data_IF_409630689848
#
_entry.id   IF_409630689848
#
_cell.length_a   1.000
_cell.length_b   1.000
_cell.length_c   1.000
_cell.angle_alpha   90.00
_cell.angle_beta   90.00
_cell.angle_gamma   90.00
#
_symmetry.space_group_name_H-M   'P 1'
#
loop_
_entity.id
_entity.type
_entity.pdbx_description
1 polymer ?
#
# COMPACT_ATOMS: atom_id res chain seq x y z
N UNK A 1 -3.55 37.69 2.37
CA UNK A 1 -4.26 36.65 2.17
C UNK A 1 -5.02 36.14 2.75
N UNK A 2 -6.47 35.94 2.69
CA UNK A 2 -7.39 35.47 3.90
C UNK A 2 -8.51 34.32 2.66
N UNK A 3 -8.97 33.51 3.90
CA UNK A 3 -9.62 32.35 3.01
C UNK A 3 -10.96 32.90 2.03
N UNK A 4 -11.11 32.11 1.02
CA UNK A 4 -11.59 32.56 -0.24
C UNK A 4 -11.30 33.55 -0.94
N UNK A 5 -9.87 34.62 -0.71
CA UNK A 5 -9.37 34.53 -1.90
C UNK A 5 -8.90 33.90 -2.62
N UNK A 6 -8.45 34.47 -4.12
CA UNK A 6 -8.12 33.65 -5.71
C UNK A 6 -6.86 34.61 -5.68
N UNK A 7 -6.21 33.71 -5.91
CA UNK A 7 -4.92 34.08 -6.17
C UNK A 7 -4.32 32.94 -7.62
N UNK A 8 -3.10 33.81 -7.99
CA UNK A 8 -2.28 33.17 -8.99
C UNK A 8 -0.87 32.75 -8.54
N UNK A 9 -0.87 31.50 -8.42
CA UNK A 9 0.77 31.11 -8.06
C UNK A 9 1.57 30.44 -8.94
N UNK A 10 2.48 30.25 -9.06
CA UNK A 10 3.76 29.73 -9.73
C UNK A 10 3.94 28.95 -9.06
N UNK A 11 3.98 27.45 -9.10
CA UNK A 11 4.19 25.85 -8.83
C UNK A 11 5.75 26.04 -9.06
N UNK A 12 6.36 25.97 -7.60
CA UNK A 12 7.82 26.03 -7.23
C UNK A 12 8.03 24.29 -7.51
N UNK A 13 7.24 23.93 -6.40
CA UNK A 13 7.97 22.46 -6.07
C UNK A 13 7.08 21.51 -5.67
N UNK A 14 6.99 20.59 -5.22
CA UNK A 14 5.83 19.35 -5.03
C UNK A 14 6.23 18.99 -3.35
N UNK A 15 4.91 18.44 -2.41
CA UNK A 15 5.16 18.08 -1.39
C UNK A 15 5.12 16.28 -1.42
N UNK A 16 5.70 15.67 -0.28
CA UNK A 16 5.66 14.20 -0.48
C UNK A 16 4.61 13.52 -1.14
N UNK A 17 2.72 14.08 -0.67
CA UNK A 17 1.84 13.84 -0.95
C UNK A 17 1.45 13.77 -2.36
N UNK A 18 2.08 14.77 -3.02
CA UNK A 18 1.64 15.34 -4.51
C UNK A 18 1.39 16.41 -4.79
N UNK A 19 1.18 17.08 -3.71
CA UNK A 19 0.66 18.41 -3.43
C UNK A 19 1.74 19.48 -4.23
N UNK A 20 1.13 20.00 -5.31
CA UNK A 20 2.12 21.23 -5.41
C UNK A 20 2.33 22.62 -4.32
N UNK A 21 3.37 23.17 -4.65
CA UNK A 21 3.86 24.08 -3.29
C UNK A 21 4.44 25.33 -4.62
N UNK A 22 3.38 26.95 -3.93
CA UNK A 22 3.77 27.54 -4.88
C UNK A 22 3.87 28.89 -3.19
N UNK A 23 4.46 30.29 -3.86
CA UNK A 23 4.46 31.41 -2.69
C UNK A 23 3.36 32.40 -3.12
N UNK A 24 2.51 33.12 -2.01
CA UNK A 24 2.14 33.96 -2.07
C UNK A 24 2.50 34.93 -1.70
N UNK A 25 2.76 36.34 -1.14
CA UNK A 25 3.41 36.93 -0.09
C UNK A 25 4.26 36.68 0.71
N UNK A 26 5.60 35.62 0.26
CA UNK A 26 6.42 34.83 1.20
C UNK A 26 5.41 33.76 2.07
N UNK A 27 3.68 33.64 2.05
CA UNK A 27 3.19 32.25 2.40
C UNK A 27 3.29 30.80 1.42
N UNK A 28 4.16 29.84 2.01
CA UNK A 28 3.94 28.65 1.12
C UNK A 28 2.06 28.57 1.13
N UNK A 29 2.30 27.90 -0.05
CA UNK A 29 0.29 27.59 -0.57
C UNK A 29 0.68 26.76 -0.93
N UNK A 30 -0.33 25.24 -0.53
CA UNK A 30 -0.69 23.83 -0.89
C UNK A 30 -1.51 23.51 -2.04
N UNK A 31 -1.52 23.37 -3.22
CA UNK A 31 -2.65 23.44 -3.79
C UNK A 31 -2.50 21.82 -4.47
N UNK A 32 -3.45 20.92 -4.46
CA UNK A 32 -3.64 19.43 -4.99
C UNK A 32 -3.28 19.50 -6.57
N UNK A 33 -2.91 18.56 -7.26
CA UNK A 33 -3.32 18.49 -8.52
C UNK A 33 -2.71 19.68 -9.39
N UNK A 34 -1.44 19.79 -9.01
CA UNK A 34 -0.51 20.94 -9.89
C UNK A 34 0.99 19.86 -9.68
N UNK A 35 1.44 20.56 -11.28
CA UNK A 35 2.72 20.05 -11.32
C UNK A 35 3.94 20.94 -11.65
N UNK A 36 4.91 21.37 -11.12
CA UNK A 36 6.04 22.05 -10.84
C UNK A 36 6.34 22.78 -12.14
N UNK A 37 6.60 24.39 -12.22
CA UNK A 37 6.60 24.95 -13.45
C UNK A 37 5.12 25.85 -13.72
N UNK A 38 4.34 25.15 -13.56
CA UNK A 38 2.79 25.74 -13.89
C UNK A 38 2.44 26.62 -12.69
N UNK A 39 1.30 28.10 -13.83
CA UNK A 39 1.19 28.66 -13.00
C UNK A 39 -0.45 28.74 -13.11
N UNK A 40 -0.95 28.71 -12.07
CA UNK A 40 -2.74 28.16 -11.43
C UNK A 40 -3.01 29.18 -10.55
N UNK A 41 -4.30 29.40 -11.45
CA UNK A 41 -5.27 29.89 -10.09
C UNK A 41 -6.02 29.20 -9.67
N UNK A 42 -5.89 29.29 -7.90
CA UNK A 42 -6.68 28.68 -6.72
C UNK A 42 -7.54 29.55 -5.69
N UNK A 43 -8.19 28.94 -5.39
CA UNK A 43 -9.03 29.72 -3.55
C UNK A 43 -8.73 29.39 -2.80
N UNK A 44 -8.04 30.20 -1.87
CA UNK A 44 -7.77 29.70 -0.45
C UNK A 44 -8.60 29.20 0.11
N UNK A 45 -8.86 27.90 0.74
CA UNK A 45 -9.32 27.16 1.93
C UNK A 45 -9.28 27.52 3.10
N UNK A 46 -7.96 27.42 3.20
CA UNK A 46 -7.22 27.58 4.70
C UNK A 46 -6.26 28.11 4.71
N UNK A 47 -6.09 29.40 5.95
CA UNK A 47 -4.60 30.04 6.07
C UNK A 47 -3.99 29.39 7.43
N UNK A 48 -3.07 29.38 7.63
CA UNK A 48 -2.72 29.08 9.04
C UNK A 48 -1.15 29.70 8.70
N UNK A 49 -0.38 30.06 10.07
CA UNK A 49 0.53 31.19 10.80
C UNK A 49 1.66 31.09 9.44
N UNK A 50 1.82 29.82 9.40
CA UNK A 50 3.15 29.51 8.25
C UNK A 50 3.08 29.18 6.92
N UNK A 51 1.93 28.93 6.23
CA UNK A 51 1.47 28.05 5.23
C UNK A 51 -0.05 28.20 5.11
N UNK A 52 -0.58 28.09 3.61
CA UNK A 52 -2.02 28.01 3.06
C UNK A 52 -1.74 26.56 2.48
N UNK A 53 -3.85 26.36 2.20
CA UNK A 53 -3.90 25.66 1.60
C UNK A 53 -4.63 26.47 0.41
N UNK A 54 -4.78 25.58 -0.63
CA UNK A 54 -5.18 26.38 -1.74
C UNK A 54 -6.31 25.09 -2.67
N UNK A 55 -7.32 25.30 -2.95
CA UNK A 55 -7.69 24.65 -4.21
C UNK A 55 -7.87 25.30 -5.74
N UNK A 56 -7.37 23.82 -6.12
CA UNK A 56 -7.07 24.31 -8.00
C UNK A 56 -8.65 24.70 -8.60
N UNK A 57 -8.30 26.01 -9.39
CA UNK A 57 -9.81 26.23 -9.96
C UNK A 57 -9.26 26.38 -11.05
N UNK A 58 -8.35 26.63 -12.03
CA UNK A 58 -7.75 25.91 -13.49
C UNK A 58 -5.97 26.57 -13.05
N UNK A 59 -5.61 25.62 -14.71
CA UNK A 59 -4.12 25.71 -14.97
C UNK A 59 -4.00 26.78 -16.04
N UNK A 60 -3.25 28.33 -15.45
CA UNK A 60 -3.53 28.66 -16.51
C UNK A 60 -2.57 29.01 -17.71
N UNK A 61 -0.92 28.10 -17.24
CA UNK A 61 0.02 28.25 -18.04
C UNK A 61 -0.17 26.10 -17.51
N UNK A 62 -0.28 25.77 -18.44
CA UNK A 62 0.22 23.97 -18.07
C UNK A 62 2.17 23.45 -17.95
N UNK A 63 2.22 22.98 -17.57
CA UNK A 63 3.60 22.21 -17.83
C UNK A 63 3.53 21.45 -19.11
N UNK A 64 4.75 21.31 -19.52
CA UNK A 64 4.52 20.35 -20.80
C UNK A 64 4.44 19.02 -20.22
N UNK A 65 4.59 18.56 -18.95
CA UNK A 65 4.48 17.27 -18.33
C UNK A 65 2.98 16.77 -17.90
N UNK A 66 2.22 17.74 -18.36
CA UNK A 66 0.86 17.84 -17.82
C UNK A 66 -0.30 16.89 -19.17
N UNK A 67 -1.01 15.74 -18.49
CA UNK A 67 -1.63 15.19 -19.45
C UNK A 67 -3.02 15.11 -18.62
N UNK A 68 -3.83 14.31 -19.62
CA UNK A 68 -5.18 14.30 -19.44
C UNK A 68 -5.18 13.24 -18.18
N UNK A 69 -5.66 13.44 -16.74
CA UNK A 69 -5.96 11.85 -16.01
C UNK A 69 -6.73 11.31 -16.82
N UNK A 70 -6.39 10.01 -17.07
CA UNK A 70 -7.40 8.54 -17.56
C UNK A 70 -7.97 8.13 -16.85
N UNK A 71 -8.26 8.32 -15.30
CA UNK A 71 -9.12 7.71 -14.55
C UNK A 71 -10.50 9.12 -14.06
N UNK A 72 -11.60 9.03 -14.89
CA UNK A 72 -12.40 9.88 -14.86
C UNK A 72 -12.76 10.07 -12.69
N UNK A 73 -12.52 8.94 -12.08
CA UNK A 73 -12.73 9.32 -10.63
C UNK A 73 -11.67 10.52 -10.12
N UNK A 74 -9.79 10.79 -10.82
CA UNK A 74 -9.19 11.28 -10.49
C UNK A 74 -9.45 12.56 -9.66
N UNK A 75 -9.67 13.25 -10.10
CA UNK A 75 -10.06 14.49 -9.03
C UNK A 75 -11.30 14.39 -7.44
N UNK A 76 -11.82 13.15 -7.71
CA UNK A 76 -12.52 13.41 -6.19
C UNK A 76 -12.18 11.98 -5.32
N UNK A 77 -11.41 11.09 -5.89
CA UNK A 77 -11.17 9.71 -5.45
C UNK A 77 -9.93 10.38 -4.96
N UNK A 78 -9.91 9.69 -3.49
CA UNK A 78 -8.70 9.41 -3.05
C UNK A 78 -7.35 8.77 -2.98
N UNK A 79 -7.51 7.84 -3.98
CA UNK A 79 -6.80 6.32 -3.96
C UNK A 79 -5.10 6.99 -4.89
N UNK A 80 -5.26 8.09 -5.55
CA UNK A 80 -4.08 8.23 -6.47
C UNK A 80 -3.81 9.94 -6.66
N UNK A 81 -2.66 10.15 -6.64
CA UNK A 81 -2.21 11.47 -6.34
C UNK A 81 -1.45 12.61 -7.53
N UNK A 82 -1.10 11.40 -8.58
CA UNK A 82 -0.86 11.82 -9.91
C UNK A 82 -0.95 11.74 -11.29
N UNK A 83 -2.21 10.97 -11.50
CA UNK A 83 -2.21 10.72 -12.92
C UNK A 83 -2.66 11.94 -13.70
N UNK A 84 -2.77 13.16 -13.39
CA UNK A 84 -2.50 14.40 -13.93
C UNK A 84 -1.20 15.09 -14.50
N UNK A 85 0.01 14.11 -14.35
CA UNK A 85 1.41 13.82 -14.78
C UNK A 85 1.74 12.97 -15.37
N UNK A 86 2.81 13.50 -16.29
CA UNK A 86 3.28 11.83 -17.31
C UNK A 86 3.94 11.18 -16.87
N UNK A 87 4.25 9.75 -17.06
CA UNK A 87 5.07 9.15 -15.95
C UNK A 87 6.24 8.73 -15.86
N UNK A 88 7.20 9.96 -16.99
CA UNK A 88 8.54 10.27 -17.00
C UNK A 88 8.54 11.01 -15.76
N UNK A 89 8.00 12.13 -16.12
CA UNK A 89 7.70 13.08 -15.12
C UNK A 89 7.33 12.75 -12.96
N UNK A 90 6.60 11.73 -13.65
CA UNK A 90 6.36 10.81 -11.71
C UNK A 90 8.04 10.12 -11.31
N UNK A 91 8.54 9.40 -12.17
CA UNK A 91 9.84 8.91 -12.35
C UNK A 91 10.61 9.98 -11.59
N UNK A 92 10.89 11.00 -12.37
CA UNK A 92 11.32 11.98 -12.05
C UNK A 92 11.14 13.16 -10.62
N UNK A 93 10.03 12.48 -10.49
CA UNK A 93 9.79 13.67 -9.04
C UNK A 93 10.07 12.60 -8.13
N UNK A 94 9.94 11.16 -8.45
CA UNK A 94 10.13 10.27 -7.14
C UNK A 94 11.95 10.18 -7.11
N UNK A 95 12.41 10.35 -7.76
CA UNK A 95 14.25 10.07 -8.20
C UNK A 95 14.49 11.49 -7.41
N UNK A 96 13.93 12.63 -7.58
CA UNK A 96 14.27 14.19 -6.93
C UNK A 96 14.10 14.52 -5.53
N UNK A 97 12.91 13.69 -5.20
CA UNK A 97 12.39 13.70 -3.94
C UNK A 97 13.31 13.06 -3.02
N UNK A 98 13.80 11.95 -3.23
CA UNK A 98 14.95 10.47 -2.77
C UNK A 98 15.84 11.81 -2.24
N UNK A 99 16.69 12.06 -3.46
CA UNK A 99 17.66 12.89 -3.55
C UNK A 99 17.61 14.21 -2.62
N UNK A 100 16.40 15.14 -2.70
CA UNK A 100 16.50 16.47 -1.64
C UNK A 100 16.42 15.45 -0.19
N UNK A 101 15.94 14.11 0.13
CA UNK A 101 15.95 13.85 1.41
C UNK A 101 17.26 13.39 1.92
N UNK A 102 17.60 12.75 1.01
CA UNK A 102 19.41 12.56 1.24
C UNK A 102 20.38 14.25 1.54
N UNK A 103 20.04 15.17 1.02
CA UNK A 103 20.92 16.27 0.65
C UNK A 103 20.30 17.55 2.36
N UNK A 104 19.08 17.49 1.90
CA UNK A 104 18.12 18.29 3.12
C UNK A 104 18.15 17.88 4.33
N UNK A 105 18.12 16.45 4.25
CA UNK A 105 17.82 15.95 5.68
C UNK A 105 18.53 14.95 6.33
N UNK A 106 19.54 14.32 5.37
CA UNK A 106 20.51 13.48 5.62
C UNK A 106 21.78 13.96 5.73
N UNK A 107 22.34 15.31 4.73
CA UNK A 107 23.43 16.07 4.92
C UNK A 107 23.97 15.56 3.70
N UNK A 108 23.58 14.65 2.91
CA UNK A 108 24.55 13.77 1.99
C UNK A 108 24.49 14.52 0.76
N UNK A 109 25.24 14.33 -0.13
CA UNK A 109 25.18 15.01 -1.13
C UNK A 109 25.74 13.75 -2.59
N UNK A 110 24.97 13.38 -2.78
CA UNK A 110 24.77 12.12 -3.89
C UNK A 110 23.69 11.64 -5.05
N UNK A 111 24.82 11.31 -6.13
CA UNK A 111 23.37 11.86 -7.24
C UNK A 111 22.28 10.25 -7.48
N UNK A 112 21.14 10.41 -7.30
CA UNK A 112 20.37 9.39 -6.76
C UNK A 112 19.99 8.89 -8.41
N UNK A 113 20.52 7.20 -8.90
CA UNK A 113 20.21 6.98 -10.30
C UNK A 113 18.78 6.72 -10.69
N UNK A 114 17.84 6.77 -12.11
CA UNK A 114 16.89 6.86 -12.23
C UNK A 114 16.17 5.71 -11.70
N UNK A 115 14.82 6.26 -11.69
CA UNK A 115 13.63 5.24 -10.97
C UNK A 115 13.27 4.13 -11.99
N UNK A 116 13.81 2.88 -11.38
CA UNK A 116 13.25 1.59 -11.83
C UNK A 116 11.66 1.86 -12.34
N UNK A 117 11.41 1.84 -13.69
CA UNK A 117 9.95 2.22 -13.85
C UNK A 117 8.79 0.83 -14.09
N UNK A 118 7.74 1.13 -13.67
CA UNK A 118 7.14 -0.07 -13.98
C UNK A 118 6.69 -0.65 -15.53
N UNK A 119 6.33 -2.04 -15.87
CA UNK A 119 6.11 -2.07 -16.90
C UNK A 119 4.86 -1.92 -17.33
N UNK A 120 3.36 -1.65 -16.09
CA UNK A 120 2.56 -1.06 -16.49
C UNK A 120 2.15 -0.48 -15.54
N UNK A 121 1.38 0.87 -15.79
CA UNK A 121 1.14 1.58 -14.97
C UNK A 121 -0.57 1.20 -14.70
N UNK A 122 -1.38 0.64 -15.44
CA UNK A 122 -3.01 -0.13 -14.86
C UNK A 122 -2.78 -1.71 -13.97
N UNK A 123 -4.10 -1.78 -13.21
CA UNK A 123 -3.59 -2.86 -12.99
C UNK A 123 -3.09 -3.52 -12.32
N UNK A 124 -2.09 -3.23 -11.46
CA UNK A 124 -0.90 -4.00 -10.61
C UNK A 124 -1.07 -4.40 -9.22
N UNK A 125 -2.07 -3.90 -8.97
CA UNK A 125 -2.19 -4.01 -7.61
C UNK A 125 -3.14 -5.23 -7.40
N UNK A 126 -2.32 -6.09 -6.67
CA UNK A 126 -2.96 -7.51 -6.28
C UNK A 126 -4.01 -7.15 -5.13
N UNK A 127 -3.89 -6.14 -4.02
CA UNK A 127 -4.84 -6.38 -3.00
C UNK A 127 -5.22 -4.94 -3.41
N UNK A 128 -6.40 -4.90 -2.99
CA UNK A 128 -7.63 -3.39 -3.10
C UNK A 128 -9.06 -3.76 -1.80
N UNK A 129 -9.44 -2.78 -1.57
CA UNK A 129 -9.75 -2.08 -0.20
C UNK A 129 -11.13 -1.53 -0.64
N UNK A 130 -12.23 -1.75 -0.72
CA UNK A 130 -13.81 -1.18 -0.95
C UNK A 130 -14.59 -0.74 -0.27
N UNK A 131 -14.17 0.42 0.53
CA UNK A 131 -15.64 0.80 1.45
C UNK A 131 -16.97 0.35 1.21
N UNK A 132 -17.84 -0.17 2.14
CA UNK A 132 -18.84 -0.57 1.65
C UNK A 132 -19.48 0.33 2.96
N UNK A 133 -21.02 1.42 2.65
CA UNK A 133 -21.43 2.52 2.97
C UNK A 133 -23.02 2.50 2.79
N UNK A 134 -23.95 3.04 2.98
CA UNK A 134 -25.47 3.36 2.54
C UNK A 134 -25.45 3.97 1.41
N UNK A 135 -24.68 4.67 1.14
CA UNK A 135 -24.19 5.29 -0.62
C UNK A 135 -24.01 4.42 -1.33
N UNK A 136 -23.22 2.59 -0.85
CA UNK A 136 -22.72 1.84 -2.34
C UNK A 136 -21.47 1.42 -1.62
N UNK A 137 -20.40 0.83 -3.00
CA UNK A 137 -19.37 0.11 -2.85
C UNK A 137 -18.52 1.24 -3.67
N UNK A 138 -17.29 1.41 -2.90
CA UNK A 138 -16.34 2.55 -3.90
C UNK A 138 -15.02 3.00 -3.26
N UNK A 139 -14.72 4.42 -3.82
CA UNK A 139 -13.53 4.61 -3.05
C UNK A 139 -13.66 5.42 -1.85
N UNK A 140 -12.95 6.17 -1.08
CA UNK A 140 -13.27 7.59 -0.34
C UNK A 140 -12.63 8.19 -1.03
N UNK A 141 -13.23 10.07 -1.19
CA UNK A 141 -12.51 11.08 -1.30
C UNK A 141 -11.54 11.52 -0.62
N UNK A 142 -10.54 12.29 -1.33
CA UNK A 142 -9.42 12.63 -0.57
C UNK A 142 -9.87 13.59 0.80
N UNK A 143 -9.04 12.70 1.94
CA UNK A 143 -9.07 13.22 3.20
C UNK A 143 -10.59 12.98 3.54
N UNK A 144 -11.69 12.09 3.37
CA UNK A 144 -12.60 12.04 3.57
C UNK A 144 -13.01 10.41 3.89
N UNK A 145 -14.21 10.44 4.10
CA UNK A 145 -14.82 9.29 4.42
C UNK A 145 -16.17 9.49 3.85
N UNK A 146 -16.69 10.75 2.64
CA UNK A 146 -17.49 10.49 1.35
C UNK A 146 -16.88 9.59 0.33
N UNK A 147 -18.23 8.76 0.15
CA UNK A 147 -18.06 7.67 -0.72
C UNK A 147 -17.95 8.02 -2.18
N UNK A 148 -16.93 7.83 -3.03
CA UNK A 148 -16.92 7.80 -4.59
C UNK A 148 -17.41 6.59 -5.38
N UNK A 149 -18.86 6.38 -5.37
CA UNK A 149 -19.18 5.40 -6.36
C UNK A 149 -18.40 4.93 -7.59
N UNK A 150 -17.53 3.85 -7.35
CA UNK A 150 -16.63 3.76 -8.91
C UNK A 150 -16.77 2.48 -9.68
N UNK A 151 -17.24 2.63 -10.97
CA UNK A 151 -17.51 1.59 -11.57
C UNK A 151 -16.12 0.51 -12.13
N UNK A 152 -15.08 1.28 -11.61
CA UNK A 152 -13.72 0.22 -11.42
C UNK A 152 -12.80 1.21 -11.68
N UNK A 153 -11.43 0.85 -11.13
CA UNK A 153 -10.12 1.11 -10.62
C UNK A 153 -8.69 1.07 -11.58
N UNK A 154 -8.59 1.52 -12.50
CA UNK A 154 -7.55 1.56 -13.71
C UNK A 154 -6.28 1.04 -12.64
N UNK A 155 -6.13 0.94 -11.48
CA UNK A 155 -4.45 0.34 -11.20
C UNK A 155 -5.05 -1.04 -9.64
N UNK A 156 -6.31 -0.85 -9.79
CA UNK A 156 -6.62 -2.29 -9.63
C UNK A 156 -6.84 -3.47 -10.11
N UNK A 157 -6.19 -4.94 -10.19
CA UNK A 157 -6.55 -6.09 -11.27
C UNK A 157 -8.42 -5.96 -11.54
N UNK A 158 -8.29 -6.49 -12.98
CA UNK A 158 -9.86 -6.22 -13.67
C UNK A 158 -11.00 -6.97 -12.77
N UNK A 159 -10.85 -7.85 -11.90
CA UNK A 159 -11.46 -9.26 -11.21
C UNK A 159 -12.59 -8.21 -10.45
N UNK A 160 -11.52 -7.03 -10.02
CA UNK A 160 -12.33 -6.60 -8.39
C UNK A 160 -13.56 -5.67 -8.89
N UNK A 161 -13.86 -5.34 -10.32
CA UNK A 161 -15.36 -4.92 -10.54
C UNK A 161 -16.17 -5.84 -10.37
N UNK A 162 -16.04 -6.92 -10.82
CA UNK A 162 -16.89 -7.86 -11.05
C UNK A 162 -16.97 -8.35 -10.18
N UNK A 163 -16.16 -8.55 -8.68
CA UNK A 163 -16.50 -8.71 -7.15
C UNK A 163 -17.14 -7.73 -6.31
N UNK A 164 -16.88 -6.58 -6.80
CA UNK A 164 -17.55 -5.81 -6.74
C UNK A 164 -19.06 -5.69 -6.76
N UNK A 165 -19.40 -5.97 -7.77
CA UNK A 165 -20.87 -5.89 -8.30
C UNK A 165 -21.56 -7.26 -7.93
N UNK A 166 -20.73 -8.51 -8.05
CA UNK A 166 -21.78 -9.25 -7.48
C UNK A 166 -21.66 -9.23 -5.84
N UNK A 167 -21.03 -8.68 -5.16
CA UNK A 167 -21.45 -8.38 -3.54
C UNK A 167 -22.01 -7.46 -3.32
N UNK A 168 -22.13 -6.20 -4.36
CA UNK A 168 -23.42 -4.89 -4.43
C UNK A 168 -24.76 -5.59 -4.62
N UNK A 169 -24.58 -6.79 -5.15
CA UNK A 169 -26.10 -7.63 -5.92
C UNK A 169 -26.89 -8.04 -4.67
N UNK A 170 -25.68 -9.09 -4.41
CA UNK A 170 -25.65 -9.78 -3.39
C UNK A 170 -26.52 -9.27 -1.76
N UNK A 171 -25.97 -8.07 -1.75
CA UNK A 171 -26.17 -7.33 -0.51
C UNK A 171 -27.60 -6.64 -0.93
N UNK A 172 -27.76 -6.62 -2.32
CA UNK A 172 -29.16 -6.13 -2.35
C UNK A 172 -30.63 -7.02 -2.00
N UNK A 173 -29.87 -7.95 -3.39
CA UNK A 173 -31.01 -8.99 -3.00
C UNK A 173 -31.86 -9.68 -1.76
N UNK A 174 -30.77 -9.92 -1.09
CA UNK A 174 -30.77 -10.51 0.14
C UNK A 174 -30.99 -9.41 1.78
N UNK A 175 -30.92 -8.29 1.43
CA UNK A 175 -31.19 -7.28 2.43
C UNK A 175 -30.08 -7.34 3.32
N UNK A 176 -28.91 -7.62 3.25
CA UNK A 176 -27.81 -7.15 3.91
C UNK A 176 -27.35 -5.52 3.45
N UNK A 177 -27.16 -5.45 5.01
CA UNK A 177 -26.81 -3.92 5.35
C UNK A 177 -25.32 -3.15 5.51
N UNK A 178 -25.78 -2.66 4.47
CA UNK A 178 -23.64 -1.79 4.73
C UNK A 178 -23.72 -1.20 6.01
N UNK A 179 -22.40 -1.20 6.64
CA UNK A 179 -22.16 -0.48 7.43
C UNK A 179 -22.39 1.29 7.32
N UNK A 180 -23.14 1.85 8.54
CA UNK A 180 -22.98 3.29 8.63
C UNK A 180 -22.08 3.40 9.92
N UNK A 181 -20.95 4.83 9.29
CA UNK A 181 -20.34 5.28 10.53
C UNK A 181 -20.91 5.80 11.48
N UNK A 182 -21.86 6.89 11.33
CA UNK A 182 -23.00 7.33 11.53
C UNK A 182 -23.91 7.22 12.73
N UNK A 183 -24.47 5.91 12.22
CA UNK A 183 -25.08 5.33 13.27
C UNK A 183 -24.47 4.63 14.06
N UNK A 184 -23.88 3.90 13.56
CA UNK A 184 -22.69 2.31 14.20
C UNK A 184 -23.14 1.16 13.80
N UNK A 185 -24.51 0.99 13.01
CA UNK A 185 -25.08 -0.18 12.43
C UNK A 185 -24.69 -0.43 11.02
N UNK A 186 -25.62 -1.66 10.64
CA UNK A 186 -25.02 -2.59 9.45
C UNK A 186 -24.22 -3.51 9.95
N UNK A 187 -23.91 -4.33 8.78
CA UNK A 187 -23.25 -5.51 9.03
C UNK A 187 -22.02 -5.00 7.90
N UNK A 188 -22.06 -5.31 6.48
CA UNK A 188 -20.74 -5.10 5.53
C UNK A 188 -19.96 -3.89 5.88
N UNK A 189 -18.59 -3.60 5.87
CA UNK A 189 -17.75 -2.50 6.01
C UNK A 189 -16.66 -1.96 5.04
N UNK A 190 -16.18 -3.08 4.53
CA UNK A 190 -15.40 -3.31 3.38
C UNK A 190 -15.46 -4.85 2.29
N UNK A 191 -15.12 -4.18 1.14
CA UNK A 191 -14.88 -5.55 0.21
C UNK A 191 -13.74 -5.46 0.11
N UNK A 192 -12.51 -6.54 0.42
CA UNK A 192 -11.43 -7.00 0.11
C UNK A 192 -10.95 -7.60 -0.73
N UNK A 193 -10.27 -7.64 -1.47
CA UNK A 193 -9.71 -8.90 -2.51
C UNK A 193 -8.03 -8.66 -2.72
N UNK A 194 -7.81 -9.76 -2.75
CA UNK A 194 -6.20 -10.10 -3.06
C UNK A 194 -6.00 -11.01 -4.35
N UNK A 195 -5.31 -11.36 -5.17
CA UNK A 195 -5.23 -11.77 -6.16
C UNK A 195 -3.28 -12.62 -5.90
N UNK A 196 -3.38 -13.92 -6.36
CA UNK A 196 -2.04 -14.52 -6.54
C UNK A 196 -1.75 -15.26 -7.79
N UNK A 197 -1.00 -16.70 -7.59
CA UNK A 197 -0.72 -17.04 -8.69
C UNK A 197 -1.86 -18.43 -8.01
N UNK A 198 -2.74 -18.48 -7.23
CA UNK A 198 -3.57 -20.02 -7.11
C UNK A 198 -5.08 -19.01 -6.71
N UNK A 199 -5.53 -17.80 -7.57
CA UNK A 199 -6.53 -17.41 -7.50
C UNK A 199 -6.58 -16.28 -6.86
N UNK A 200 -8.21 -15.82 -6.41
CA UNK A 200 -8.52 -15.13 -6.06
C UNK A 200 -9.27 -15.31 -4.09
N UNK A 201 -8.66 -14.53 -3.46
CA UNK A 201 -9.10 -14.42 -1.99
C UNK A 201 -10.13 -13.06 -1.85
N UNK A 202 -11.64 -13.47 -1.86
CA UNK A 202 -12.25 -12.40 -1.19
C UNK A 202 -12.81 -12.26 0.20
N UNK A 203 -12.32 -10.89 0.87
CA UNK A 203 -12.61 -10.94 2.21
C UNK A 203 -13.89 -9.72 2.59
N UNK A 204 -14.81 -10.29 3.14
CA UNK A 204 -16.07 -9.35 3.58
C UNK A 204 -15.75 -9.16 4.86
N UNK A 205 -15.23 -7.50 5.00
CA UNK A 205 -15.50 -7.49 6.71
C UNK A 205 -16.61 -6.81 6.71
N UNK A 206 -16.80 -7.39 8.02
CA UNK A 206 -18.41 -7.36 9.01
C UNK A 206 -18.09 -6.36 10.22
N UNK A 207 -19.23 -5.73 10.54
CA UNK A 207 -18.98 -4.87 12.05
C UNK A 207 -19.43 -6.00 13.27
N UNK A 208 -19.76 -7.05 12.62
CA UNK A 208 -20.24 -8.20 13.47
C UNK A 208 -19.47 -9.71 13.09
N UNK A 209 -20.07 -10.74 14.54
CA UNK A 209 -19.82 -12.11 13.89
C UNK A 209 -20.67 -12.92 13.03
N UNK A 210 -21.73 -12.38 12.99
CA UNK A 210 -22.62 -13.16 12.01
C UNK A 210 -22.76 -12.65 10.39
N UNK A 211 -22.17 -12.50 9.16
CA UNK A 211 -22.13 -12.74 7.33
C UNK A 211 -23.65 -13.59 7.83
N UNK A 212 -24.83 -12.76 7.47
CA UNK A 212 -25.89 -13.08 6.88
C UNK A 212 -25.88 -13.56 5.22
N UNK A 213 -26.65 -14.65 4.65
CA UNK A 213 -26.79 -15.46 3.50
C UNK A 213 -25.22 -15.41 3.08
N UNK A 214 -24.31 -16.10 3.68
CA UNK A 214 -23.10 -16.42 3.08
C UNK A 214 -22.82 -17.22 2.40
N UNK A 215 -24.09 -18.39 2.29
CA UNK A 215 -24.07 -19.51 1.47
C UNK A 215 -24.30 -18.53 -0.16
N UNK A 216 -25.32 -18.12 -0.22
CA UNK A 216 -25.62 -17.82 -1.38
C UNK A 216 -24.81 -16.53 -2.13
N UNK A 217 -23.80 -15.86 -1.24
CA UNK A 217 -22.73 -15.25 -1.34
C UNK A 217 -21.79 -15.62 -2.24
N UNK A 218 -21.50 -16.80 -1.31
CA UNK A 218 -20.38 -17.87 -2.09
C UNK A 218 -20.78 -18.52 -3.27
N UNK A 219 -21.86 -19.05 -3.97
CA UNK A 219 -22.49 -19.26 -4.77
C UNK A 219 -22.33 -18.22 -5.74
N UNK A 220 -22.86 -16.57 -5.68
CA UNK A 220 -22.69 -15.91 -6.39
C UNK A 220 -21.63 -15.98 -7.00
N UNK A 221 -20.68 -15.58 -6.33
CA UNK A 221 -18.74 -15.04 -6.22
C UNK A 221 -18.45 -16.28 -7.30
N UNK A 222 -18.61 -17.64 -7.33
CA UNK A 222 -18.25 -18.79 -7.71
C UNK A 222 -18.88 -18.69 -8.88
N UNK A 223 -20.36 -18.30 -9.18
CA UNK A 223 -20.79 -18.44 -10.41
C UNK A 223 -20.10 -16.97 -11.68
N UNK A 224 -19.56 -16.19 -10.74
CA UNK A 224 -18.88 -15.52 -11.61
C UNK A 224 -17.99 -15.86 -12.82
N UNK A 225 -17.16 -17.28 -12.53
CA UNK A 225 -16.49 -17.90 -13.70
C UNK A 225 -14.81 -17.50 -12.86
N UNK A 226 -14.85 -16.41 -12.13
CA UNK A 226 -13.35 -16.03 -11.34
C UNK A 226 -12.84 -17.00 -10.49
N UNK A 227 -11.45 -17.72 -10.73
CA UNK A 227 -10.65 -18.14 -9.82
C UNK A 227 -10.68 -17.96 -8.66
N UNK A 228 -11.86 -18.04 -7.78
CA UNK A 228 -11.92 -17.99 -6.52
C UNK A 228 -11.39 -19.06 -5.49
N UNK A 229 -10.15 -18.71 -5.13
CA UNK A 229 -9.13 -19.29 -3.86
C UNK A 229 -9.71 -19.86 -2.60
N UNK A 230 -10.11 -18.16 -2.00
CA UNK A 230 -10.97 -18.52 -1.12
C UNK A 230 -11.88 -17.38 -0.72
N UNK A 231 -13.06 -17.65 0.03
CA UNK A 231 -13.82 -16.50 0.77
C UNK A 231 -14.03 -16.21 2.26
N UNK A 232 -13.65 -15.53 2.60
CA UNK A 232 -13.48 -15.04 4.22
C UNK A 232 -14.24 -14.16 4.82
N UNK A 233 -14.79 -14.23 5.83
CA UNK A 233 -15.10 -12.88 6.96
C UNK A 233 -14.17 -12.52 7.77
N UNK A 234 -13.67 -11.21 7.63
CA UNK A 234 -12.93 -10.56 8.64
C UNK A 234 -14.28 -9.59 9.68
N UNK A 235 -13.49 -10.03 10.94
CA UNK A 235 -14.68 -8.64 11.98
C UNK A 235 -14.01 -8.30 12.83
N UNK A 236 -14.72 -6.64 12.15
CA UNK A 236 -13.75 -5.54 12.82
C UNK A 236 -15.32 -4.48 13.72
N UNK A 237 -15.38 -4.63 14.52
CA UNK A 237 -16.36 -4.57 15.54
C UNK A 237 -16.05 -3.10 16.04
N UNK A 238 -14.10 -2.67 15.87
CA UNK A 238 -13.84 -1.33 16.18
C UNK A 238 -14.59 -0.70 15.55
N UNK A 239 -14.60 0.63 16.20
CA UNK A 239 -14.96 2.28 15.25
C UNK A 239 -13.92 3.17 15.44
N UNK A 240 -13.00 2.58 14.46
CA UNK A 240 -11.77 3.20 14.21
C UNK A 240 -11.63 3.12 12.45
N UNK A 241 -10.31 3.75 11.95
CA UNK A 241 -10.30 3.76 10.55
C UNK A 241 -9.44 2.60 10.45
N UNK A 242 -8.82 1.87 10.91
CA UNK A 242 -8.80 0.31 10.54
C UNK A 242 -9.69 -0.93 9.89
N UNK A 243 -9.13 -1.17 9.01
CA UNK A 243 -9.93 -1.61 7.76
C UNK A 243 -10.07 -3.66 8.51
N UNK A 244 -9.28 -4.08 8.70
CA UNK A 244 -9.24 -4.98 9.43
C UNK A 244 -9.18 -5.39 10.76
N UNK A 245 -10.12 -6.20 10.96
CA UNK A 245 -10.33 -6.77 12.60
C UNK A 245 -9.52 -7.52 12.95
N UNK A 246 -9.05 -7.81 14.35
CA UNK A 246 -8.13 -9.42 14.57
C UNK A 246 -8.38 -10.81 14.36
N UNK A 247 -9.93 -10.95 13.83
CA UNK A 247 -10.35 -12.28 13.93
C UNK A 247 -11.01 -12.42 12.44
N UNK A 248 -10.48 -13.64 11.95
CA UNK A 248 -10.86 -13.97 10.08
C UNK A 248 -11.70 -15.37 10.96
N UNK A 249 -12.81 -15.54 10.04
CA UNK A 249 -13.28 -16.75 9.23
C UNK A 249 -13.61 -17.48 8.61
N UNK A 250 -12.89 -18.55 7.63
CA UNK A 250 -12.94 -19.45 6.49
C UNK A 250 -14.84 -19.28 5.97
N UNK A 251 -15.08 -18.89 4.59
CA UNK A 251 -16.37 -19.70 4.45
C UNK A 251 -15.97 -20.40 3.38
N UNK A 252 -15.07 -20.26 2.58
CA UNK A 252 -15.29 -21.32 1.14
C UNK A 252 -13.34 -21.04 1.10
N UNK A 253 -12.75 -22.55 0.58
CA UNK A 253 -11.54 -22.86 0.45
C UNK A 253 -10.47 -22.68 2.01
N UNK A 254 -9.72 -22.46 1.64
CA UNK A 254 -8.35 -22.53 2.57
C UNK A 254 -8.25 -21.30 3.78
N UNK A 255 -8.99 -20.12 3.61
CA UNK A 255 -8.62 -18.76 3.62
C UNK A 255 -7.11 -18.06 3.36
N UNK A 256 -6.46 -18.90 3.09
CA UNK A 256 -5.17 -18.06 2.77
C UNK A 256 -5.28 -18.34 1.24
N UNK A 257 -3.83 -17.38 1.03
CA UNK A 257 -3.98 -17.37 -0.73
C UNK A 257 -2.17 -17.48 -0.89
N UNK A 258 -1.69 -18.10 -2.33
CA UNK A 258 -0.68 -18.69 -2.01
C UNK A 258 -0.04 -17.63 -3.18
N UNK A 259 0.94 -17.36 -3.69
CA UNK A 259 1.72 -16.22 -4.31
C UNK A 259 3.29 -16.24 -4.51
N UNK A 260 3.42 -15.98 -5.45
CA UNK A 260 5.25 -15.87 -6.17
C UNK A 260 6.02 -14.93 -5.86
N UNK A 261 7.12 -15.15 -5.69
CA UNK A 261 8.32 -13.73 -6.01
C UNK A 261 9.20 -14.48 -6.59
N UNK A 262 9.32 -14.35 -7.87
CA UNK A 262 10.73 -15.90 -8.23
C UNK A 262 10.29 -16.89 -8.28
N UNK A 263 11.08 -17.71 -7.77
CA UNK A 263 11.04 -18.84 -6.96
C UNK A 263 10.42 -19.37 -5.90
N UNK A 264 10.27 -18.33 -5.53
CA UNK A 264 9.84 -18.72 -3.56
C UNK A 264 8.47 -18.20 -3.74
N UNK A 265 7.32 -19.06 -2.97
CA UNK A 265 6.24 -19.35 -2.77
C UNK A 265 6.41 -18.74 -1.14
N UNK A 266 5.15 -18.04 -1.02
CA UNK A 266 4.64 -17.80 -0.14
C UNK A 266 2.80 -17.89 0.12
N UNK A 267 2.53 -18.27 1.44
CA UNK A 267 1.16 -18.49 2.04
C UNK A 267 1.22 -17.29 2.40
N UNK A 268 -0.20 -16.45 2.05
CA UNK A 268 -0.41 -14.99 2.44
C UNK A 268 -1.54 -14.82 3.17
N UNK A 269 -2.13 -14.71 4.25
CA UNK A 269 -3.32 -14.69 4.79
C UNK A 269 -4.02 -13.22 4.77
N UNK A 270 -4.98 -12.94 5.08
CA UNK A 270 -5.64 -11.36 5.24
C UNK A 270 -4.99 -10.55 5.71
N UNK A 271 -4.31 -10.78 7.34
CA UNK A 271 -3.66 -9.73 7.99
C UNK A 271 -2.14 -9.66 7.02
N UNK A 272 -1.76 -10.30 6.85
CA UNK A 272 -0.34 -10.43 6.32
C UNK A 272 -0.15 -9.68 5.24
N UNK A 273 0.82 -8.15 5.75
CA UNK A 273 1.46 -7.34 4.73
C UNK A 273 2.28 -8.68 3.60
N UNK A 274 1.86 -8.10 2.26
CA UNK A 274 2.44 -8.75 1.17
C UNK A 274 3.00 -7.48 0.05
N UNK A 275 3.65 -7.07 -0.75
CA UNK A 275 3.93 -5.89 -1.62
C UNK A 275 2.77 -6.51 -2.33
N UNK A 276 2.08 -4.97 -2.90
CA UNK A 276 1.08 -4.53 -3.92
C UNK A 276 1.13 -4.94 -5.41
N UNK A 277 2.23 -4.92 -5.98
CA UNK A 277 2.61 -4.34 -7.17
C UNK A 277 3.98 -5.55 -7.31
N UNK A 278 3.63 -7.14 -7.77
CA UNK A 278 3.90 -8.10 -8.00
C UNK A 278 5.61 -7.98 -9.15
N UNK A 279 4.96 -7.19 -9.85
CA UNK A 279 6.54 -6.99 -10.87
C UNK A 279 7.52 -6.12 -10.23
N UNK A 280 6.52 -4.92 -9.77
CA UNK A 280 7.72 -4.07 -9.13
C UNK A 280 8.60 -4.42 -8.14
N UNK A 281 7.97 -5.57 -7.40
CA UNK A 281 8.38 -6.45 -6.16
C UNK A 281 9.93 -6.63 -6.58
N UNK A 282 9.35 -8.01 -7.43
CA UNK A 282 10.39 -8.85 -8.58
C UNK A 282 11.42 -8.02 -8.81
N UNK A 283 11.59 -6.83 -9.39
CA UNK A 283 12.61 -6.09 -9.63
C UNK A 283 13.20 -5.37 -8.56
N UNK A 284 12.73 -5.03 -7.26
CA UNK A 284 13.21 -4.28 -6.46
C UNK A 284 13.50 -5.56 -5.23
N UNK A 285 13.45 -6.29 -5.66
CA UNK A 285 14.15 -7.66 -4.23
C UNK A 285 15.26 -8.16 -5.14
N UNK A 286 15.31 -8.24 -7.24
CA UNK A 286 16.46 -8.56 -8.10
C UNK A 286 17.63 -7.12 -7.19
N UNK A 287 17.20 -6.16 -7.19
CA UNK A 287 18.52 -5.01 -6.83
C UNK A 287 18.76 -5.43 -6.00
N UNK A 288 18.22 -5.87 -4.96
CA UNK A 288 18.52 -5.73 -3.49
C UNK A 288 19.40 -7.27 -3.30
N UNK A 289 19.01 -8.42 -3.74
CA UNK A 289 20.49 -9.39 -4.55
C UNK A 289 21.65 -9.02 -4.95
N UNK A 290 21.30 -8.07 -5.97
CA UNK A 290 22.57 -7.31 -6.55
C UNK A 290 23.41 -6.86 -5.58
N UNK A 291 23.11 -5.50 -4.67
CA UNK A 291 23.45 -4.83 -3.85
C UNK A 291 24.31 -5.83 -3.04
N UNK A 292 23.58 -6.82 -2.87
CA UNK A 292 23.96 -7.28 -1.66
C UNK A 292 25.11 -8.66 -2.02
N UNK A 293 25.40 -9.10 -3.33
CA UNK A 293 26.33 -9.44 -4.03
C UNK A 293 27.19 -10.67 -3.42
N UNK A 294 25.80 -11.74 -2.87
CA UNK A 294 25.84 -12.67 -2.05
C UNK A 294 26.83 -13.70 -2.65
N UNK A 295 27.60 -14.47 -2.09
CA UNK A 295 28.54 -15.84 -2.66
C UNK A 295 28.24 -16.64 -1.85
N UNK A 296 27.38 -17.03 -1.13
CA UNK A 296 27.12 -18.30 -0.06
C UNK A 296 27.40 -18.38 1.15
N UNK A 297 28.55 -17.38 1.63
CA UNK A 297 29.19 -17.49 2.67
C UNK A 297 28.59 -16.46 4.08
N UNK A 298 27.70 -15.78 3.26
CA UNK A 298 27.52 -14.16 4.50
C UNK A 298 26.34 -14.87 5.51
N UNK A 299 26.40 -13.98 6.16
CA UNK A 299 25.11 -13.64 7.28
C UNK A 299 24.56 -12.96 7.10
N UNK A 300 23.18 -12.91 6.75
CA UNK A 300 22.23 -11.65 6.37
C UNK A 300 21.40 -11.37 7.14
N UNK A 301 21.04 -10.14 7.63
CA UNK A 301 19.91 -9.89 8.98
C UNK A 301 18.32 -9.23 8.15
N UNK A 302 17.71 -9.68 8.53
CA UNK A 302 16.37 -9.01 7.81
C UNK A 302 15.43 -8.30 8.46
N UNK A 303 15.76 -7.34 9.00
CA UNK A 303 15.26 -6.78 10.36
C UNK A 303 13.91 -6.08 9.68
N UNK A 304 12.71 -6.46 10.45
CA UNK A 304 11.38 -5.57 9.75
C UNK A 304 10.97 -6.95 9.15
N UNK A 305 11.05 -8.05 9.14
CA UNK A 305 11.24 -9.03 7.75
C UNK A 305 9.67 -9.61 7.54
N UNK A 306 8.92 -9.10 7.95
CA UNK A 306 7.27 -9.11 8.09
C UNK A 306 6.76 -10.85 7.92
N UNK A 307 6.87 -11.88 6.75
CA UNK A 307 6.45 -12.99 6.64
C UNK A 307 7.48 -13.65 5.68
N UNK A 308 8.74 -12.66 6.24
CA UNK A 308 9.85 -13.17 5.64
C UNK A 308 10.17 -12.56 3.62
N UNK A 309 9.88 -12.34 3.20
CA UNK A 309 9.52 -12.47 1.76
C UNK A 309 11.24 -12.09 1.35
N UNK A 310 11.52 -10.74 1.93
CA UNK A 310 13.10 -10.55 1.27
C UNK A 310 13.97 -11.70 1.69
N UNK A 311 14.28 -11.47 2.76
CA UNK A 311 14.92 -12.96 3.31
C UNK A 311 15.00 -14.46 2.67
N UNK A 312 13.57 -15.18 2.23
CA UNK A 312 13.56 -15.85 1.74
C UNK A 312 14.29 -15.81 -0.16
N UNK A 313 14.25 -14.57 -0.36
CA UNK A 313 14.06 -15.08 -1.93
C UNK A 313 15.41 -14.78 -2.33
N UNK A 314 16.64 -14.23 -1.60
CA UNK A 314 18.13 -14.30 -1.18
C UNK A 314 18.27 -15.66 -0.41
N UNK A 315 17.81 -16.41 0.45
CA UNK A 315 18.28 -17.42 1.13
C UNK A 315 19.36 -18.37 0.12
N UNK A 316 19.07 -18.78 -0.97
CA UNK A 316 19.76 -19.49 -1.56
C UNK A 316 21.07 -19.28 -2.16
N UNK A 317 21.50 -17.92 -1.67
CA UNK A 317 23.12 -17.14 -2.10
C UNK A 317 23.12 -16.87 -1.20
N UNK A 318 23.07 -17.33 0.59
CA UNK A 318 23.50 -16.44 1.67
C UNK A 318 23.66 -17.98 2.50
N UNK A 319 24.72 -18.04 3.58
CA UNK A 319 24.69 -19.17 4.31
C UNK A 319 24.15 -18.82 5.68
N UNK A 320 23.50 -18.21 6.19
CA UNK A 320 22.41 -17.63 6.52
C UNK A 320 21.75 -16.39 6.84
N UNK A 321 20.13 -16.26 6.91
CA UNK A 321 19.24 -15.50 7.05
C UNK A 321 18.84 -15.02 8.68
N UNK A 322 18.94 -14.25 9.36
CA UNK A 322 18.27 -13.58 10.32
C UNK A 322 16.97 -12.81 10.37
N UNK A 323 15.75 -13.05 10.72
CA UNK A 323 14.62 -12.48 10.23
C UNK A 323 14.01 -12.10 11.71
N UNK A 324 14.17 -10.94 11.76
CA UNK A 324 13.18 -10.19 13.08
C UNK A 324 11.89 -9.43 12.71
N UNK A 325 11.10 -9.63 13.03
CA UNK A 325 9.34 -9.30 12.87
C UNK A 325 8.95 -9.19 14.55
N UNK A 326 8.26 -7.73 14.61
CA UNK A 326 7.45 -7.55 16.09
C UNK A 326 6.14 -7.84 16.03
N UNK A 327 5.66 -8.88 14.98
CA UNK A 327 4.03 -9.23 15.14
C UNK A 327 4.35 -11.00 14.95
N UNK A 328 3.31 -11.53 16.25
CA UNK A 328 3.77 -13.14 16.23
C UNK A 328 3.55 -13.66 15.14
N UNK A 329 2.17 -13.15 14.30
CA UNK A 329 2.07 -14.33 13.50
C UNK A 329 2.64 -14.16 11.78
N UNK A 330 3.08 -13.08 11.96
CA UNK A 330 3.83 -13.06 10.80
C UNK A 330 5.24 -13.66 10.73
N UNK A 331 5.67 -13.93 11.91
CA UNK A 331 6.66 -14.25 12.39
C UNK A 331 6.51 -16.30 12.28
N UNK A 332 5.13 -16.69 12.42
CA UNK A 332 5.04 -18.13 12.46
C UNK A 332 4.54 -17.66 11.26
N UNK A 333 4.14 -17.38 10.36
CA UNK A 333 4.07 -17.78 8.85
C UNK A 333 5.16 -17.44 7.97
N UNK A 334 6.37 -16.60 8.77
CA UNK A 334 8.01 -16.48 7.83
C UNK A 334 8.24 -18.32 8.24
N UNK A 335 8.31 -18.40 9.43
CA UNK A 335 8.38 -19.84 9.26
C UNK A 335 7.94 -21.07 8.42
N UNK A 336 6.39 -21.10 8.62
CA UNK A 336 5.85 -21.72 7.44
C UNK A 336 6.12 -21.32 6.11
N UNK A 337 6.82 -20.18 5.64
CA UNK A 337 6.96 -20.30 4.08
C UNK A 337 8.36 -20.28 4.09
N UNK A 338 9.34 -20.28 5.03
CA UNK A 338 10.44 -21.09 4.91
C UNK A 338 10.48 -22.76 4.65
N UNK A 339 9.54 -23.52 5.17
CA UNK A 339 9.46 -24.92 5.33
C UNK A 339 8.53 -24.89 4.03
N UNK A 340 7.69 -24.18 4.00
CA UNK A 340 7.33 -24.74 1.81
C UNK A 340 7.93 -24.39 1.01
N UNK A 341 8.98 -23.51 1.36
CA UNK A 341 10.37 -23.67 -0.41
C UNK A 341 11.75 -24.18 0.23
N UNK A 342 11.50 -24.87 1.54
CA UNK A 342 12.68 -25.92 1.62
C UNK A 342 13.75 -24.90 2.17
N UNK A 343 13.69 -23.68 2.94
CA UNK A 343 15.09 -22.96 3.16
C UNK A 343 15.50 -23.65 5.11
N UNK A 344 16.19 -24.07 4.48
CA UNK A 344 16.67 -24.27 6.06
C UNK A 344 17.67 -23.14 6.97
N UNK A 345 17.85 -22.54 5.87
CA UNK A 345 19.42 -21.44 6.57
C UNK A 345 18.71 -20.38 7.20
N UNK A 346 17.28 -20.13 7.32
CA UNK A 346 16.57 -18.81 8.01
C UNK A 346 15.66 -19.27 8.99
N UNK A 347 16.47 -18.43 10.01
CA UNK A 347 16.34 -17.99 11.55
C UNK A 347 15.36 -16.71 11.73
N UNK A 348 13.84 -17.27 12.20
CA UNK A 348 13.14 -15.87 12.71
C UNK A 348 12.92 -15.54 14.07
N UNK A 349 12.59 -14.51 14.52
CA UNK A 349 12.49 -13.94 16.02
C UNK A 349 11.30 -12.77 16.17
N UNK A 350 10.90 -13.28 16.88
CA UNK A 350 9.79 -12.55 17.59
C UNK A 350 9.93 -11.27 18.75
N UNK A 351 10.34 -9.77 17.83
CA UNK A 351 10.22 -8.63 19.42
C UNK A 351 10.65 -7.21 18.26
N UNK A 352 11.04 -7.07 18.91
CA UNK A 352 11.71 -5.46 18.11
C UNK A 352 12.87 -5.48 17.74
N UNK A 353 13.07 -4.55 16.67
CA UNK A 353 14.68 -4.84 15.75
C UNK A 353 15.80 -4.17 17.46
N UNK A 354 15.65 -3.59 17.77
CA UNK A 354 16.37 -3.08 18.87
C UNK A 354 16.41 -3.62 19.98
N UNK A 355 15.69 -4.17 20.60
CA UNK A 355 15.82 -4.97 21.19
C UNK A 355 16.53 -6.37 21.57
N UNK A 356 16.08 -6.83 19.95
CA UNK A 356 16.84 -7.96 19.82
C UNK A 356 18.54 -8.24 19.47
N UNK A 357 18.45 -7.22 18.76
CA UNK A 357 19.91 -6.60 18.09
C UNK A 357 20.81 -7.38 18.79
N UNK A 358 21.53 -6.91 20.02
CA UNK A 358 22.13 -7.24 20.57
C UNK A 358 22.71 -8.72 21.21
N UNK A 359 21.54 -9.81 21.42
CA UNK A 359 21.23 -11.09 21.62
C UNK A 359 21.54 -11.50 20.53
N UNK A 360 21.24 -11.15 19.32
CA UNK A 360 21.80 -11.45 17.87
C UNK A 360 23.27 -11.59 17.62
N UNK A 361 23.59 -10.55 18.00
CA UNK A 361 25.35 -10.31 17.48
C UNK A 361 26.24 -11.23 18.79
N UNK A 362 25.87 -11.69 20.08
CA UNK A 362 26.35 -12.85 20.71
C UNK A 362 26.13 -13.80 20.11
N UNK A 363 25.01 -14.35 19.83
CA UNK A 363 24.43 -15.96 18.80
C UNK A 363 25.20 -15.97 17.76
N UNK A 364 25.10 -14.94 16.44
CA UNK A 364 25.52 -15.38 15.62
C UNK A 364 26.78 -14.77 14.42
N UNK A 365 27.56 -14.03 15.62
CA UNK A 365 28.41 -12.66 15.42
C UNK A 365 27.68 -11.56 14.49
N UNK A 366 28.76 -10.52 13.63
CA UNK A 366 28.12 -9.13 12.93
C UNK A 366 27.76 -10.25 11.69
N UNK A 367 26.70 -9.26 11.43
CA UNK A 367 26.19 -9.87 9.90
C UNK A 367 26.92 -9.11 9.03
N UNK A 368 27.37 -10.00 7.64
CA UNK A 368 27.75 -9.15 6.29
C UNK A 368 27.64 -8.55 5.82
N UNK A 369 25.52 -8.28 6.05
CA UNK A 369 24.67 -7.71 5.34
C UNK A 369 23.41 -7.51 6.25
N UNK A 370 22.89 -6.13 6.21
CA UNK A 370 21.42 -5.83 7.10
C UNK A 370 20.60 -5.34 5.37
N UNK A 371 19.32 -5.90 5.65
CA UNK A 371 18.16 -5.44 5.45
C UNK A 371 17.18 -4.51 5.98
N UNK A 372 17.24 -3.55 5.63
CA UNK A 372 16.25 -2.40 6.59
C UNK A 372 15.13 -1.98 5.69
N UNK A 373 13.80 -2.91 6.09
CA UNK A 373 12.34 -2.17 5.68
C UNK A 373 11.62 -1.87 6.76
N UNK A 374 11.69 -0.26 7.38
CA UNK A 374 10.84 -0.38 8.46
C UNK A 374 9.67 0.25 8.50
N UNK A 375 9.00 1.06 9.77
CA UNK A 375 7.99 1.49 9.08
C UNK A 375 7.90 2.82 8.61
N UNK A 376 7.14 3.64 8.17
CA UNK A 376 7.02 5.04 7.98
C UNK A 376 7.76 5.94 8.79
N UNK A 377 8.26 5.49 10.01
CA UNK A 377 8.94 6.22 11.15
C UNK A 377 9.71 6.05 11.15
N UNK A 378 10.71 5.39 10.49
CA UNK A 378 11.82 4.96 10.31
C UNK A 378 12.59 3.85 11.56
N UNK A 379 14.00 3.31 11.49
CA UNK A 379 14.46 2.93 12.59
C UNK A 379 15.02 3.69 13.62
N UNK A 380 14.55 2.74 14.86
CA UNK A 380 15.10 2.91 16.05
C UNK A 380 16.95 3.68 16.61
N UNK A 381 16.77 4.18 16.62
CA UNK A 381 18.42 4.66 16.90
C UNK A 381 19.34 4.05 17.47
N UNK A 382 19.13 3.27 18.46
CA UNK A 382 18.78 2.45 19.52
C UNK A 382 20.22 0.75 18.27
N UNK A 383 19.06 0.47 17.38
CA UNK A 383 19.56 -0.29 16.01
C UNK A 383 20.30 0.28 15.24
N UNK A 384 20.22 1.54 14.78
CA UNK A 384 21.30 2.23 14.06
C UNK A 384 22.49 2.21 14.76
N UNK A 385 22.55 2.35 15.84
CA UNK A 385 23.93 2.01 16.80
C UNK A 385 25.13 0.82 17.17
N UNK A 386 23.97 -0.09 17.04
CA UNK A 386 24.08 -1.68 17.19
C UNK A 386 24.96 -1.98 16.21
#
# INVERSE_FOLDING_TARGET
MRKNDIVEIVITGMTDDGDGVGRVDNLAVFVPYTIVGETVRAVIVKVLKRYAYGKLIEVVRPSEHRIKAECEYFYQCGGCSLWHMSYESECEYKRNKVEDCLRRIGGIDVEVSETVKADSVYGYRNKNQFPVTPDGIGMYARRSHRLIKTEGCLIAAPFCKTVTETVGKWMQDFGVTAYDEKTGSGTVRNVYTRSGDKGILVCIVTSGKKLPHSTELTDALLDTGLDIAGIVQNINPKKTNTILGDKTKTIYGDGVLEDGIGDVRFKISPLSFYQVNKAQTLKLYGLVKEFLGLSGGETVWDMYCGIGTIGQFIAKDAKRIVGVEIVPDAVENAKENAGLNGIANADYYCGKAEELASGLLQKYGRPDAIILDPPRKGCDEQLLKT
#
